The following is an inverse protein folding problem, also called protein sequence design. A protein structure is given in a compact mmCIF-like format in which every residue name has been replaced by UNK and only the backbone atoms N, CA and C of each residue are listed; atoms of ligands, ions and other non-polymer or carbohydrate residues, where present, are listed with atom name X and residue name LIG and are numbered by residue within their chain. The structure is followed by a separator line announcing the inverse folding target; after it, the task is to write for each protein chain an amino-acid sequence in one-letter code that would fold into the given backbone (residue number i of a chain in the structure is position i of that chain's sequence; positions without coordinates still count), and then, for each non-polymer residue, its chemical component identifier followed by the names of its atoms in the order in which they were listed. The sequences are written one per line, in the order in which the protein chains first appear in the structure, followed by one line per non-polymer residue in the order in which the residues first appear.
data_IF_519326772243
#
_entry.id   IF_519326772243
#
_cell.length_a   1.000
_cell.length_b   1.000
_cell.length_c   1.000
_cell.angle_alpha   90.00
_cell.angle_beta   90.00
_cell.angle_gamma   90.00
#
_symmetry.space_group_name_H-M   'P 1'
#
loop_
_entity.id
_entity.type
_entity.pdbx_description
1 polymer ?
#
# COMPACT_ATOMS: atom_id res chain seq x y z
N UNK A 1 4.73 -6.82 5.81
CA UNK A 1 4.87 -6.23 4.25
C UNK A 1 4.91 -7.15 3.05
N UNK A 2 6.02 -7.87 3.43
CA UNK A 2 6.56 -8.32 1.73
C UNK A 2 5.64 -9.53 1.96
N UNK A 3 4.99 -10.15 2.54
CA UNK A 3 3.96 -11.38 1.85
C UNK A 3 2.68 -10.39 1.50
N UNK A 4 1.70 -9.34 1.97
CA UNK A 4 0.83 -8.32 1.11
C UNK A 4 1.66 -7.99 -0.40
N UNK A 5 2.87 -7.36 -0.54
CA UNK A 5 3.48 -7.39 -1.55
C UNK A 5 3.37 -8.46 -2.54
N UNK A 6 4.08 -9.32 -2.24
CA UNK A 6 3.74 -11.06 -3.02
C UNK A 6 2.21 -10.92 -3.43
N UNK A 7 1.36 -10.80 -2.75
CA UNK A 7 0.24 -10.64 -2.45
C UNK A 7 -0.73 -10.56 -3.85
N UNK A 8 -0.17 -8.84 -3.82
CA UNK A 8 -1.07 -7.75 -4.79
C UNK A 8 0.57 -8.21 -6.59
N UNK A 9 1.14 -8.60 -6.25
CA UNK A 9 2.03 -8.66 -7.64
C UNK A 9 1.53 -10.15 -8.19
N UNK A 10 0.88 -11.30 -7.23
CA UNK A 10 0.08 -12.31 -7.48
C UNK A 10 -1.44 -12.24 -8.34
N UNK A 11 -1.78 -11.17 -7.90
CA UNK A 11 -3.43 -10.74 -8.40
C UNK A 11 -2.49 -9.67 -10.05
N UNK A 12 -1.85 -9.18 -10.24
CA UNK A 12 -1.45 -8.34 -11.28
C UNK A 12 -0.85 -9.41 -12.60
N UNK A 13 -0.36 -10.33 -11.70
CA UNK A 13 0.19 -11.41 -13.24
C UNK A 13 -0.80 -12.57 -13.48
N UNK A 14 -1.77 -12.69 -13.12
CA UNK A 14 -2.79 -13.48 -13.30
C UNK A 14 -4.07 -12.58 -14.26
N UNK A 15 -4.24 -11.36 -13.70
CA UNK A 15 -4.63 -10.26 -15.06
C UNK A 15 -4.11 -10.19 -16.31
N UNK A 16 -2.74 -9.85 -15.99
CA UNK A 16 -2.05 -9.44 -17.75
C UNK A 16 -1.67 -10.42 -18.16
N UNK A 17 -1.71 -11.72 -17.65
CA UNK A 17 -0.72 -13.18 -18.48
C UNK A 17 -2.34 -14.21 -18.78
N UNK A 18 -2.91 -14.65 -17.61
CA UNK A 18 -3.90 -15.62 -17.36
C UNK A 18 -5.39 -14.92 -18.07
N UNK A 19 -5.82 -13.73 -18.35
CA UNK A 19 -6.90 -13.07 -19.29
C UNK A 19 -8.00 -13.03 -17.85
N UNK A 20 -7.66 -13.57 -16.87
CA UNK A 20 -8.73 -13.35 -15.77
C UNK A 20 -8.71 -12.12 -15.05
N UNK A 21 -10.55 -11.08 -15.07
CA UNK A 21 -10.15 -10.07 -14.41
C UNK A 21 -9.93 -9.90 -13.37
N UNK A 22 -9.46 -9.06 -12.21
CA UNK A 22 -8.93 -9.27 -11.09
C UNK A 22 -10.44 -8.74 -10.22
N UNK A 23 -11.13 -9.47 -9.32
CA UNK A 23 -12.44 -9.63 -8.83
C UNK A 23 -12.48 -8.25 -8.20
N UNK A 24 -13.35 -7.70 -8.02
CA UNK A 24 -13.77 -6.27 -7.32
C UNK A 24 -13.66 -6.32 -5.20
N UNK A 25 -13.42 -7.94 -4.93
CA UNK A 25 -12.62 -7.71 -3.86
C UNK A 25 -11.33 -8.16 -3.40
N UNK A 26 -11.19 -8.78 -4.47
CA UNK A 26 -9.29 -8.76 -4.73
C UNK A 26 -8.11 -7.27 -4.79
N UNK A 27 -9.37 -6.68 -5.89
CA UNK A 27 -8.99 -5.11 -6.23
C UNK A 27 -9.39 -4.19 -4.81
N UNK A 28 -10.41 -4.92 -4.19
CA UNK A 28 -10.28 -4.12 -2.68
C UNK A 28 -9.42 -3.67 -1.92
N UNK A 29 -8.94 -5.35 -1.50
CA UNK A 29 -7.54 -6.26 -0.74
C UNK A 29 -6.24 -5.58 -1.30
N UNK A 30 -5.88 -4.87 -2.52
CA UNK A 30 -4.59 -4.48 -2.60
C UNK A 30 -4.90 -3.08 -2.23
N UNK A 31 -5.89 -2.24 -2.53
CA UNK A 31 -5.78 -1.44 -2.19
C UNK A 31 -5.64 -0.89 -0.86
N UNK A 32 -6.68 -1.49 0.24
CA UNK A 32 -6.29 -1.61 1.39
C UNK A 32 -4.97 -1.96 2.02
N UNK A 33 -4.59 -2.55 1.83
CA UNK A 33 -2.78 -3.32 1.54
C UNK A 33 -1.70 -2.00 1.09
N UNK A 34 -2.25 -1.26 -0.25
CA UNK A 34 -1.30 -0.34 -0.66
C UNK A 34 -1.35 1.28 0.30
N UNK A 35 -2.90 1.48 0.78
CA UNK A 35 -2.83 2.38 2.08
C UNK A 35 -1.81 2.14 3.29
N UNK A 36 -2.10 1.22 4.01
CA UNK A 36 -1.50 0.43 5.09
C UNK A 36 0.05 0.42 4.61
N UNK A 37 0.77 -0.23 3.79
CA UNK A 37 2.11 0.82 3.19
C UNK A 37 2.21 1.97 3.19
N UNK A 38 2.11 2.68 3.01
CA UNK A 38 1.76 4.14 2.25
C UNK A 38 2.14 4.89 3.88
N UNK A 39 0.92 4.49 4.65
CA UNK A 39 0.95 5.08 5.53
C UNK A 39 2.39 4.35 6.83
N UNK A 40 2.85 3.21 6.62
CA UNK A 40 3.88 2.98 7.74
C UNK A 40 5.52 3.50 6.94
N UNK A 41 5.24 3.69 5.29
CA UNK A 41 6.52 4.28 4.73
C UNK A 41 6.74 6.38 5.25
N UNK A 42 5.58 6.63 5.37
CA UNK A 42 5.12 7.66 5.96
C UNK A 42 5.28 7.85 7.52
N UNK A 43 5.26 7.36 8.60
CA UNK A 43 5.83 7.19 9.62
C UNK A 43 7.19 6.83 10.02
N UNK A 44 7.40 5.77 8.72
CA UNK A 44 9.17 5.81 9.72
C UNK A 44 10.30 7.02 8.37
N UNK A 45 9.04 7.37 7.69
CA UNK A 45 10.63 8.00 6.67
C UNK A 45 10.01 9.60 6.55
N UNK A 46 8.74 9.88 6.86
CA UNK A 46 8.69 11.16 6.75
C UNK A 46 7.81 11.46 7.62
N UNK A 47 8.46 11.44 9.26
CA UNK A 47 7.66 12.09 10.23
C UNK A 47 7.58 13.34 10.30
N UNK A 48 6.40 13.57 10.48
CA UNK A 48 5.75 15.17 10.51
C UNK A 48 6.81 15.83 11.21
N UNK A 49 7.35 17.01 10.91
CA UNK A 49 8.25 17.53 11.50
C UNK A 49 7.47 18.42 12.56
N UNK A 50 7.54 18.30 13.85
CA UNK A 50 6.72 19.35 14.90
C UNK A 50 7.19 20.41 14.43
N UNK A 51 5.90 21.82 14.34
CA UNK A 51 6.29 22.46 14.00
C UNK A 51 6.56 23.15 15.71
N UNK A 52 7.50 22.45 15.96
CA UNK A 52 8.23 23.54 17.35
C UNK A 52 8.34 25.10 17.57
N UNK A 53 7.44 25.96 16.94
CA UNK A 53 7.48 26.76 16.81
C UNK A 53 7.44 27.84 18.15
N UNK A 54 8.35 27.24 18.71
CA UNK A 54 8.81 28.11 20.69
C UNK A 54 8.55 29.59 19.98
N UNK A 55 7.94 30.39 19.95
CA UNK A 55 7.53 31.97 20.47
C UNK A 55 8.09 32.39 21.77
N UNK A 56 9.30 32.30 22.40
CA UNK A 56 9.93 33.39 23.22
C UNK A 56 10.68 33.65 23.00
#
# INVERSE_FOLDING_TARGET
MGRLLKHAETFRYVADYEGDPVEMSDAREMVEQAETFVAAMRAEFMPEESDDNDYV
#
